data_IF_481158928780
#
_entry.id   IF_481158928780
#
_cell.length_a   1.000
_cell.length_b   1.000
_cell.length_c   1.000
_cell.angle_alpha   90.00
_cell.angle_beta   90.00
_cell.angle_gamma   90.00
#
_symmetry.space_group_name_H-M   'P 1'
#
loop_
_entity.id
_entity.type
_entity.pdbx_description
1 polymer ?
#
# COMPACT_ATOMS: atom_id res chain seq x y z
N UNK A 1 -12.10 13.73 -14.51
CA UNK A 1 -11.67 12.23 -14.97
C UNK A 1 -11.58 12.12 -16.36
N UNK A 2 -13.49 11.65 -16.09
CA UNK A 2 -13.89 10.92 -17.65
C UNK A 2 -13.32 12.36 -18.47
N UNK A 3 -13.34 13.39 -18.31
CA UNK A 3 -12.98 14.01 -19.86
C UNK A 3 -11.54 14.32 -20.21
N UNK A 4 -10.56 14.28 -19.31
CA UNK A 4 -9.28 13.58 -19.78
C UNK A 4 -8.79 12.73 -20.63
N UNK A 5 -9.51 11.66 -19.97
CA UNK A 5 -9.73 10.06 -21.07
C UNK A 5 -10.32 10.50 -22.14
N UNK A 6 -11.12 11.27 -22.33
CA UNK A 6 -12.13 11.25 -23.73
C UNK A 6 -11.09 12.08 -24.75
N UNK A 7 -10.56 13.32 -24.15
CA UNK A 7 -9.66 14.09 -24.82
C UNK A 7 -8.12 13.36 -25.70
N UNK A 8 -7.49 12.48 -24.24
CA UNK A 8 -6.43 11.42 -24.38
C UNK A 8 -6.66 10.82 -25.73
N UNK A 9 -7.91 10.00 -25.72
CA UNK A 9 -8.28 9.09 -26.82
C UNK A 9 -8.26 9.14 -27.87
N UNK A 10 -9.50 10.75 -28.02
CA UNK A 10 -9.40 11.35 -29.59
C UNK A 10 -7.91 12.19 -29.86
N UNK A 11 -7.13 12.38 -29.13
CA UNK A 11 -6.19 13.07 -29.75
C UNK A 11 -4.80 11.61 -30.27
N UNK A 12 -4.88 10.29 -29.68
CA UNK A 12 -4.28 9.37 -29.68
C UNK A 12 -2.74 9.42 -28.59
N UNK A 13 -2.80 10.27 -27.79
CA UNK A 13 -1.72 10.33 -27.15
C UNK A 13 -1.04 8.90 -26.47
N UNK A 14 -1.55 7.74 -26.40
CA UNK A 14 -1.16 6.36 -26.21
C UNK A 14 -0.35 6.22 -27.66
N UNK A 15 -0.26 6.21 -28.62
CA UNK A 15 0.46 6.06 -29.89
C UNK A 15 2.33 6.71 -29.96
N UNK A 16 2.81 5.42 -29.63
CA UNK A 16 4.73 5.88 -29.55
C UNK A 16 4.78 7.25 -30.66
N UNK A 17 4.33 7.35 -31.43
CA UNK A 17 4.47 8.67 -32.66
C UNK A 17 3.80 9.52 -32.22
N UNK A 18 3.04 10.10 -31.52
CA UNK A 18 2.23 10.98 -30.80
C UNK A 18 3.40 11.73 -30.48
N UNK A 19 4.21 11.77 -29.53
CA UNK A 19 5.19 12.25 -28.83
C UNK A 19 6.72 13.19 -30.00
N UNK A 20 6.79 12.16 -30.82
CA UNK A 20 7.85 12.76 -31.35
C UNK A 20 7.30 14.06 -32.85
N UNK A 21 5.68 13.32 -33.18
CA UNK A 21 5.22 14.30 -34.18
C UNK A 21 4.44 15.39 -33.58
N UNK A 22 4.40 15.86 -32.34
CA UNK A 22 3.86 17.18 -31.43
C UNK A 22 5.00 17.60 -30.59
N UNK A 23 5.91 17.06 -30.71
CA UNK A 23 7.24 18.13 -29.86
C UNK A 23 8.10 19.46 -30.67
N UNK A 24 8.39 19.07 -32.00
CA UNK A 24 9.33 20.01 -32.71
C UNK A 24 10.39 19.62 -32.20
N UNK A 25 11.06 18.71 -32.38
CA UNK A 25 11.99 17.68 -31.85
C UNK A 25 12.97 18.26 -31.20
N UNK A 26 12.07 19.14 -30.00
CA UNK A 26 12.70 19.25 -28.46
C UNK A 26 12.56 18.03 -27.80
N UNK A 27 12.97 17.40 -26.95
CA UNK A 27 13.37 15.79 -26.49
C UNK A 27 12.29 16.42 -25.07
N UNK A 28 12.38 17.26 -24.39
CA UNK A 28 11.91 17.71 -23.03
C UNK A 28 10.19 17.33 -23.46
N UNK A 29 9.84 18.27 -24.60
CA UNK A 29 8.40 18.60 -25.23
C UNK A 29 8.35 16.50 -24.98
N UNK A 30 8.80 16.18 -25.96
CA UNK A 30 8.32 14.63 -26.18
C UNK A 30 8.18 13.79 -24.99
N UNK A 31 8.93 13.87 -23.80
CA UNK A 31 9.33 13.32 -22.50
C UNK A 31 7.54 14.09 -22.27
N UNK A 32 7.54 15.39 -21.92
CA UNK A 32 6.00 16.00 -21.51
C UNK A 32 4.48 15.29 -22.15
N UNK A 33 4.73 14.88 -23.33
CA UNK A 33 3.83 14.05 -23.77
C UNK A 33 3.44 12.43 -23.56
N UNK A 34 4.72 12.48 -23.05
CA UNK A 34 4.75 10.68 -22.71
C UNK A 34 4.59 10.56 -21.51
N UNK A 35 4.83 11.46 -20.37
CA UNK A 35 3.95 11.80 -19.10
C UNK A 35 3.03 12.15 -18.91
N UNK A 36 2.15 12.68 -20.17
CA UNK A 36 1.05 13.19 -20.37
C UNK A 36 -0.27 11.79 -19.83
N UNK A 37 0.26 10.97 -21.32
CA UNK A 37 -0.78 9.88 -21.28
C UNK A 37 -0.62 8.73 -19.85
N UNK A 38 0.91 8.43 -19.65
CA UNK A 38 0.85 8.05 -18.43
C UNK A 38 0.18 8.42 -17.33
N UNK A 39 0.45 9.31 -16.30
CA UNK A 39 -0.77 10.15 -16.13
C UNK A 39 -2.01 10.45 -16.03
N UNK A 40 -2.58 9.93 -17.00
CA UNK A 40 -4.01 9.94 -17.59
C UNK A 40 -4.46 8.36 -17.35
N UNK A 41 -3.32 7.55 -17.94
CA UNK A 41 -3.90 6.02 -17.18
C UNK A 41 -3.48 5.67 -15.58
N UNK A 42 -2.36 6.40 -14.66
CA UNK A 42 -2.55 5.94 -13.62
C UNK A 42 -3.56 6.45 -13.03
N UNK A 43 -4.19 8.32 -13.05
CA UNK A 43 -5.08 8.54 -12.67
C UNK A 43 -6.23 8.16 -12.85
N UNK A 44 -6.96 7.65 -13.91
CA UNK A 44 -7.81 6.50 -14.39
C UNK A 44 -7.87 5.82 -13.53
N UNK A 45 -6.79 4.25 -13.16
CA UNK A 45 -6.90 3.25 -12.55
C UNK A 45 -7.12 3.87 -10.98
N UNK A 46 -6.38 4.96 -10.53
CA UNK A 46 -6.69 5.46 -9.19
C UNK A 46 -8.38 5.92 -8.79
N UNK A 47 -8.94 6.67 -9.70
CA UNK A 47 -10.12 6.57 -9.56
C UNK A 47 -10.95 5.57 -9.57
N UNK A 48 -10.63 4.81 -10.58
CA UNK A 48 -11.53 3.08 -10.37
C UNK A 48 -11.51 2.71 -8.91
N UNK A 49 -10.28 2.55 -8.74
CA UNK A 49 -9.56 1.78 -7.41
C UNK A 49 -10.37 2.47 -6.22
N UNK A 50 -10.37 3.72 -6.22
CA UNK A 50 -11.13 4.73 -5.25
C UNK A 50 -12.28 4.93 -5.00
N UNK A 51 -13.16 4.81 -6.23
CA UNK A 51 -14.54 4.62 -6.48
C UNK A 51 -15.22 3.46 -6.41
N UNK A 52 -14.80 2.68 -6.39
CA UNK A 52 -15.11 1.16 -6.40
C UNK A 52 -15.80 0.76 -7.52
N UNK A 53 -15.30 1.78 -8.47
CA UNK A 53 -16.37 1.51 -9.90
C UNK A 53 -15.21 0.57 -11.39
N UNK A 54 -16.13 -0.39 -12.06
CA UNK A 54 -15.32 -0.86 -12.91
C UNK A 54 -15.14 -0.13 -14.73
N UNK A 55 -15.13 1.30 -14.11
CA UNK A 55 -14.47 2.05 -15.10
C UNK A 55 -13.55 2.65 -15.11
N UNK A 56 -11.93 1.71 -15.27
CA UNK A 56 -11.16 1.82 -15.61
C UNK A 56 -10.94 2.34 -17.34
N UNK A 57 -10.83 3.00 -17.86
CA UNK A 57 -11.49 3.18 -19.04
C UNK A 57 -10.40 3.48 -20.46
N UNK A 58 -9.78 3.18 -19.81
CA UNK A 58 -7.83 3.21 -20.80
C UNK A 58 -7.11 2.08 -20.74
N UNK A 59 -7.72 1.20 -19.60
CA UNK A 59 -6.99 -0.59 -19.08
C UNK A 59 -7.26 -1.07 -20.62
N UNK A 60 -7.43 -1.12 -21.42
CA UNK A 60 -8.01 -2.07 -22.99
C UNK A 60 -7.73 -1.28 -23.76
N UNK A 61 -6.69 -0.06 -23.71
CA UNK A 61 -5.89 0.74 -24.58
C UNK A 61 -4.65 -0.25 -25.12
N UNK A 62 -4.55 -0.46 -25.91
CA UNK A 62 -3.23 -0.71 -26.68
C UNK A 62 -2.09 0.23 -26.93
N UNK A 63 -1.40 0.82 -25.58
CA UNK A 63 -0.95 2.13 -25.24
C UNK A 63 0.80 1.52 -25.98
N UNK A 64 1.07 1.99 -27.09
CA UNK A 64 2.41 2.14 -27.55
C UNK A 64 3.65 3.01 -26.89
N UNK A 65 2.77 4.07 -26.28
CA UNK A 65 4.00 5.07 -26.10
C UNK A 65 5.02 4.13 -25.02
N UNK A 66 5.97 4.88 -24.92
CA UNK A 66 7.27 4.35 -24.71
C UNK A 66 7.44 4.95 -22.84
N UNK A 67 8.03 4.22 -21.99
CA UNK A 67 8.11 4.83 -20.75
C UNK A 67 8.87 5.95 -20.57
N UNK A 68 8.60 6.85 -18.84
CA UNK A 68 9.00 7.96 -18.57
C UNK A 68 10.41 8.07 -18.03
N UNK A 69 11.44 8.42 -18.31
CA UNK A 69 12.38 8.69 -17.58
C UNK A 69 12.22 9.25 -15.94
N UNK A 70 13.54 9.52 -15.64
CA UNK A 70 13.39 9.82 -13.79
C UNK A 70 12.75 11.27 -14.00
N UNK A 71 12.32 11.97 -12.78
CA UNK A 71 12.49 13.11 -12.19
C UNK A 71 13.36 14.44 -12.78
N UNK A 72 14.41 13.52 -11.94
CA UNK A 72 16.26 14.32 -12.60
C UNK A 72 16.61 14.66 -13.22
N UNK A 73 16.45 13.58 -14.29
CA UNK A 73 16.86 13.79 -15.90
C UNK A 73 15.36 14.65 -16.39
N UNK A 74 14.47 14.28 -16.07
CA UNK A 74 13.20 15.62 -16.78
C UNK A 74 13.28 17.10 -16.03
N UNK A 75 13.70 17.45 -14.97
CA UNK A 75 14.20 18.46 -14.50
C UNK A 75 15.61 19.13 -15.23
N UNK A 76 16.79 18.53 -15.32
CA UNK A 76 17.61 18.59 -16.47
C UNK A 76 17.54 19.01 -17.34
N UNK A 77 16.69 18.40 -17.99
CA UNK A 77 16.33 18.47 -19.14
C UNK A 77 16.92 17.51 -20.29
N UNK A 78 17.93 16.59 -19.83
CA UNK A 78 18.79 15.59 -20.03
C UNK A 78 17.71 14.50 -20.36
N UNK A 79 16.89 14.20 -21.06
CA UNK A 79 16.12 13.17 -21.27
C UNK A 79 17.04 12.18 -22.22
N UNK A 80 17.08 10.60 -21.55
CA UNK A 80 17.63 9.34 -22.05
C UNK A 80 17.00 8.61 -22.99
N UNK A 81 17.11 7.89 -23.70
CA UNK A 81 16.40 7.14 -24.73
C UNK A 81 15.37 6.47 -23.83
N UNK A 82 14.21 6.92 -23.97
CA UNK A 82 12.90 6.07 -23.75
C UNK A 82 12.95 4.16 -23.50
N UNK A 83 12.39 4.20 -22.50
CA UNK A 83 12.49 2.44 -22.59
C UNK A 83 10.94 1.78 -22.91
N UNK A 84 10.75 1.21 -23.66
CA UNK A 84 9.81 0.64 -24.28
C UNK A 84 8.75 -0.42 -23.34
N UNK A 85 7.03 -0.75 -23.43
CA UNK A 85 6.72 -1.23 -22.23
C UNK A 85 7.35 -3.03 -23.08
N UNK A 86 7.68 -2.77 -24.04
CA UNK A 86 8.17 -4.63 -24.18
C UNK A 86 9.40 -4.92 -23.54
N UNK A 87 10.22 -4.18 -23.38
CA UNK A 87 11.26 -4.10 -22.41
C UNK A 87 11.24 -4.28 -21.14
N UNK A 88 10.16 -3.49 -20.61
CA UNK A 88 9.75 -3.88 -19.00
C UNK A 88 8.88 -5.17 -18.75
N UNK A 89 8.16 -5.57 -20.07
CA UNK A 89 7.47 -6.75 -20.18
C UNK A 89 8.63 -8.19 -19.80
N UNK A 90 9.31 -7.98 -20.22
CA UNK A 90 10.75 -9.05 -21.02
C UNK A 90 11.62 -8.85 -19.78
N UNK A 91 11.58 -7.81 -18.96
CA UNK A 91 12.79 -7.66 -17.91
C UNK A 91 13.68 -8.79 -17.17
N UNK A 92 12.99 -10.02 -16.87
CA UNK A 92 13.06 -11.39 -16.09
C UNK A 92 14.15 -11.40 -17.11
N UNK A 93 14.15 -11.80 -18.54
CA UNK A 93 15.13 -12.42 -19.59
C UNK A 93 16.20 -11.57 -19.74
N UNK A 94 16.92 -10.25 -19.14
CA UNK A 94 17.72 -9.34 -19.61
C UNK A 94 18.83 -10.14 -18.62
N UNK A 95 20.20 -10.05 -19.53
CA UNK A 95 21.43 -10.15 -18.61
C UNK A 95 21.86 -9.39 -17.63
N UNK A 96 21.46 -7.83 -17.84
CA UNK A 96 22.17 -6.90 -16.91
C UNK A 96 20.55 -6.22 -16.63
N UNK A 97 20.96 -5.53 -15.26
CA UNK A 97 19.24 -4.79 -14.37
C UNK A 97 19.34 -3.42 -15.56
N UNK A 98 18.29 -3.40 -16.62
CA UNK A 98 18.04 -2.29 -16.99
C UNK A 98 17.40 -0.96 -15.97
N UNK A 99 17.92 0.24 -16.27
CA UNK A 99 17.34 1.28 -15.37
C UNK A 99 15.99 2.04 -15.62
N UNK A 100 15.15 1.59 -14.94
CA UNK A 100 14.30 1.75 -15.23
C UNK A 100 13.55 3.02 -14.02
N UNK A 101 12.76 3.56 -14.63
CA UNK A 101 12.42 4.95 -13.53
C UNK A 101 11.46 4.43 -12.58
N UNK A 102 11.57 5.86 -11.36
CA UNK A 102 10.51 4.85 -10.29
C UNK A 102 8.69 5.13 -11.68
N UNK A 103 9.10 6.35 -12.18
CA UNK A 103 7.25 6.36 -13.18
C UNK A 103 7.23 5.11 -13.49
N UNK A 104 8.49 4.79 -14.65
CA UNK A 104 8.34 3.19 -15.27
C UNK A 104 7.23 2.10 -14.10
N UNK A 105 8.10 2.19 -12.74
CA UNK A 105 7.86 1.11 -11.82
C UNK A 105 6.76 1.27 -11.53
N UNK A 106 5.95 2.57 -11.29
CA UNK A 106 4.33 2.73 -10.70
C UNK A 106 3.27 2.45 -11.99
N UNK A 107 3.97 2.76 -12.98
CA UNK A 107 3.02 2.25 -14.18
C UNK A 107 2.99 0.72 -14.37
N UNK A 108 4.00 0.24 -14.24
CA UNK A 108 4.17 -1.65 -14.20
C UNK A 108 3.20 -2.02 -12.86
N UNK A 109 3.01 -1.06 -11.71
CA UNK A 109 2.42 -1.64 -10.61
C UNK A 109 1.01 -1.48 -11.10
N UNK A 110 0.64 -0.32 -11.64
CA UNK A 110 -0.75 -0.32 -12.01
C UNK A 110 -1.12 -1.16 -12.78
N UNK A 111 0.11 -1.70 -13.80
CA UNK A 111 -0.32 -2.77 -14.67
C UNK A 111 -0.57 -4.48 -13.94
N UNK A 112 0.24 -4.81 -13.31
CA UNK A 112 0.46 -5.49 -12.11
C UNK A 112 -0.86 -5.59 -11.45
N UNK A 113 -1.61 -4.85 -10.87
CA UNK A 113 -2.24 -4.63 -10.01
C UNK A 113 -3.95 -5.52 -11.01
N UNK A 114 -3.84 -4.54 -12.15
CA UNK A 114 -4.83 -4.68 -13.19
C UNK A 114 -5.07 -6.41 -13.33
N UNK A 115 -4.05 -6.58 -13.48
CA UNK A 115 -3.99 -7.99 -14.42
C UNK A 115 -3.85 -8.84 -13.17
N UNK A 116 -3.75 -8.67 -11.87
CA UNK A 116 -4.13 -9.89 -11.03
C UNK A 116 -6.00 -9.38 -10.68
N UNK A 117 -6.29 -7.98 -10.73
CA UNK A 117 -7.75 -8.44 -11.05
C UNK A 117 -8.32 -9.02 -11.94
N UNK A 118 -7.72 -8.73 -13.40
CA UNK A 118 -8.37 -9.40 -14.67
C UNK A 118 -8.36 -11.08 -14.56
N UNK A 119 -7.12 -11.39 -13.76
CA UNK A 119 -7.18 -13.12 -13.48
C UNK A 119 -8.27 -13.33 -12.32
N UNK A 120 -8.83 -12.72 -11.77
CA UNK A 120 -9.87 -12.75 -10.72
C UNK A 120 -11.16 -12.85 -11.36
N UNK A 121 -11.73 -11.84 -12.53
CA UNK A 121 -12.81 -11.42 -13.08
C UNK A 121 -13.33 -12.49 -14.22
N UNK A 122 -11.73 -12.96 -15.02
CA UNK A 122 -12.05 -13.69 -16.34
C UNK A 122 -11.94 -15.33 -15.77
N UNK A 123 -11.88 -15.89 -14.42
CA UNK A 123 -11.52 -17.28 -14.22
C UNK A 123 -12.34 -17.90 -14.67
N UNK A 124 -11.85 -18.78 -15.08
CA UNK A 124 -12.14 -20.52 -16.35
C UNK A 124 -13.53 -20.86 -15.09
N UNK A 125 -14.15 -21.47 -15.91
CA UNK A 125 -14.76 -23.19 -14.70
C UNK A 125 -13.86 -23.79 -13.92
N UNK A 126 -13.16 -24.47 -14.69
CA UNK A 126 -12.32 -24.85 -14.19
C UNK A 126 -11.00 -24.37 -13.15
N UNK A 127 -11.09 -23.20 -13.09
CA UNK A 127 -10.04 -22.64 -12.06
C UNK A 127 -10.54 -22.42 -10.73
N UNK A 128 -10.05 -22.77 -9.54
CA UNK A 128 -10.23 -22.95 -8.41
C UNK A 128 -10.17 -21.23 -7.70
N UNK A 129 -10.47 -20.66 -6.58
CA UNK A 129 -10.33 -20.01 -5.69
C UNK A 129 -8.92 -19.46 -5.64
N UNK A 130 -8.28 -20.36 -4.86
CA UNK A 130 -6.86 -20.86 -4.99
C UNK A 130 -5.92 -20.75 -6.52
N UNK A 131 -6.38 -21.17 -7.19
CA UNK A 131 -5.50 -20.65 -8.36
C UNK A 131 -5.96 -19.31 -8.88
N UNK A 132 -6.81 -18.82 -8.86
CA UNK A 132 -6.92 -17.53 -9.42
C UNK A 132 -5.55 -16.58 -7.97
N UNK A 133 -5.64 -17.09 -6.87
CA UNK A 133 -4.36 -16.01 -5.84
C UNK A 133 -3.41 -16.65 -5.88
N UNK A 134 -2.98 -17.68 -6.30
CA UNK A 134 -1.81 -18.10 -6.89
C UNK A 134 -1.23 -16.79 -8.15
N UNK A 135 -2.10 -17.38 -9.31
CA UNK A 135 -1.83 -15.86 -10.12
C UNK A 135 -1.33 -14.60 -10.03
N UNK A 136 -2.54 -14.55 -9.07
CA UNK A 136 -2.49 -12.96 -8.41
C UNK A 136 -1.14 -12.24 -7.66
N UNK A 137 -0.83 -13.58 -6.66
CA UNK A 137 0.38 -13.38 -6.06
C UNK A 137 1.96 -13.42 -6.77
N UNK A 138 1.56 -14.69 -7.76
CA UNK A 138 2.83 -14.53 -8.55
C UNK A 138 3.12 -13.03 -9.38
N UNK A 139 2.07 -12.59 -9.84
CA UNK A 139 2.18 -11.26 -10.78
C UNK A 139 2.33 -9.92 -9.90
N UNK A 140 1.98 -10.19 -8.21
CA UNK A 140 2.16 -9.12 -7.40
C UNK A 140 4.00 -9.36 -6.69
N UNK A 141 4.45 -10.24 -6.83
CA UNK A 141 5.45 -10.76 -5.87
C UNK A 141 6.38 -10.63 -6.86
N UNK A 142 6.52 -10.81 -8.28
CA UNK A 142 7.29 -10.63 -9.36
C UNK A 142 7.24 -9.09 -9.49
N UNK A 143 6.93 -8.44 -9.72
CA UNK A 143 6.43 -6.89 -9.65
C UNK A 143 8.03 -6.33 -8.91
N UNK A 144 7.61 -6.85 -7.33
CA UNK A 144 8.50 -6.84 -6.52
C UNK A 144 9.56 -7.19 -6.17
N UNK A 145 9.89 -8.28 -7.00
CA UNK A 145 11.44 -9.18 -6.82
C UNK A 145 12.41 -8.38 -7.79
N UNK A 146 11.65 -7.87 -8.76
CA UNK A 146 12.16 -7.58 -10.48
C UNK A 146 11.90 -6.22 -10.65
N UNK A 147 11.58 -5.47 -9.53
CA UNK A 147 12.47 -3.69 -9.28
C UNK A 147 14.00 -3.48 -9.56
N UNK A 148 14.37 -2.51 -10.23
CA UNK A 148 15.59 -2.35 -10.45
C UNK A 148 16.27 -1.76 -8.73
N UNK A 149 17.92 -2.01 -8.37
CA UNK A 149 18.24 -2.64 -7.46
C UNK A 149 18.26 -0.84 -6.66
N UNK A 150 18.12 0.08 -7.39
CA UNK A 150 18.10 1.32 -6.98
C UNK A 150 16.69 1.99 -7.00
N UNK A 151 15.66 1.13 -7.22
CA UNK A 151 14.27 1.95 -6.76
C UNK A 151 13.80 0.70 -6.50
N UNK A 152 14.35 0.13 -5.39
CA UNK A 152 13.87 -1.10 -4.19
C UNK A 152 13.84 -0.25 -2.96
N UNK A 153 14.61 0.56 -2.46
CA UNK A 153 14.77 2.13 -1.68
C UNK A 153 13.68 3.02 -1.95
N UNK A 154 12.74 3.21 -0.81
CA UNK A 154 11.77 4.72 -1.23
C UNK A 154 12.27 5.73 -0.99
N UNK A 155 13.25 5.58 0.20
CA UNK A 155 13.95 6.97 0.22
C UNK A 155 15.08 7.03 0.00
N UNK A 156 15.18 8.14 -0.71
CA UNK A 156 16.57 8.81 -1.30
C UNK A 156 17.59 8.94 -0.15
N UNK A 157 19.04 8.30 -0.66
CA UNK A 157 20.35 9.15 -0.74
C UNK A 157 20.21 10.50 0.37
N UNK A 158 19.67 11.40 -0.12
CA UNK A 158 19.31 12.96 0.37
C UNK A 158 18.72 13.26 1.77
N UNK A 159 18.03 11.84 1.91
CA UNK A 159 16.49 12.10 2.80
C UNK A 159 15.10 12.38 2.09
N UNK A 160 15.28 12.49 1.01
CA UNK A 160 13.74 12.82 0.26
C UNK A 160 13.34 11.46 -0.22
N UNK A 161 11.45 11.35 -0.12
CA UNK A 161 10.77 10.14 -0.66
C UNK A 161 11.22 10.21 -1.93
N UNK A 162 10.95 8.74 -2.40
CA UNK A 162 10.79 9.02 -3.98
C UNK A 162 9.07 8.59 -3.96
N UNK A 163 8.33 10.04 -3.90
CA UNK A 163 6.92 9.97 -3.93
C UNK A 163 6.37 9.11 -4.97
N UNK A 164 7.03 8.49 -6.64
CA UNK A 164 6.54 7.34 -7.27
C UNK A 164 6.47 5.96 -7.18
N UNK A 165 8.06 5.70 -6.12
CA UNK A 165 7.61 4.30 -5.59
C UNK A 165 7.16 4.49 -4.00
N UNK A 166 6.72 5.44 -3.27
CA UNK A 166 5.53 5.25 -2.21
C UNK A 166 4.49 5.00 -3.13
N UNK A 167 3.73 5.65 -3.97
CA UNK A 167 2.65 5.17 -4.39
C UNK A 167 2.69 3.79 -4.64
N UNK A 168 3.51 3.27 -5.86
CA UNK A 168 3.76 2.07 -6.19
C UNK A 168 3.73 1.19 -5.23
N UNK A 169 4.63 1.00 -4.30
CA UNK A 169 4.57 0.11 -3.14
C UNK A 169 2.88 0.12 -1.93
N UNK A 170 2.52 1.16 -1.51
CA UNK A 170 1.16 1.22 -1.48
C UNK A 170 0.14 0.86 -2.20
N UNK A 171 0.28 0.91 -3.60
CA UNK A 171 -0.96 0.11 -4.51
C UNK A 171 -0.41 -1.32 -4.10
N UNK A 172 1.01 -2.01 -4.06
CA UNK A 172 0.44 -3.06 -4.31
C UNK A 172 0.52 -4.03 -3.16
N UNK A 173 0.76 -3.42 -2.06
CA UNK A 173 0.23 -3.79 -0.52
C UNK A 173 -0.96 -3.40 -0.37
N UNK A 174 -1.73 -2.91 -0.56
CA UNK A 174 -3.55 -2.70 -0.70
C UNK A 174 -4.37 -3.22 -1.57
N UNK A 175 -3.22 -3.74 -2.65
CA UNK A 175 -4.00 -4.91 -3.82
C UNK A 175 -4.20 -6.51 -2.94
N UNK A 176 -2.55 -6.76 -2.43
CA UNK A 176 -2.59 -8.01 -1.72
C UNK A 176 -3.39 -7.87 -0.81
N UNK A 177 -3.56 -6.91 0.17
CA UNK A 177 -4.50 -7.01 1.55
C UNK A 177 -6.12 -6.83 1.32
N UNK A 178 -6.45 -6.59 -0.65
CA UNK A 178 -8.09 -6.62 -0.70
C UNK A 178 -8.25 -8.29 -1.31
N UNK A 179 -7.05 -8.98 -1.58
CA UNK A 179 -7.14 -10.60 -2.11
C UNK A 179 -7.55 -11.40 -0.76
N UNK A 180 -6.31 -10.90 0.36
CA UNK A 180 -6.04 -11.77 1.03
C UNK A 180 -6.55 -11.46 2.52
N UNK A 181 -7.26 -10.51 2.66
CA UNK A 181 -8.00 -10.04 4.08
C UNK A 181 -9.67 -10.99 3.93
N UNK A 182 -9.95 -11.17 2.92
CA UNK A 182 -11.67 -12.18 3.08
C UNK A 182 -11.48 -13.79 3.54
N UNK A 183 -10.27 -13.77 2.94
CA UNK A 183 -9.42 -15.32 3.37
C UNK A 183 -8.42 -15.43 4.44
N UNK A 184 -8.73 -14.07 5.19
CA UNK A 184 -7.90 -14.45 6.71
C UNK A 184 -8.82 -14.41 7.94
N UNK A 185 -7.89 -14.69 8.81
CA UNK A 185 -8.49 -14.51 10.69
C UNK A 185 -8.73 -12.53 10.88
N UNK A 186 -8.64 -12.16 9.80
CA UNK A 186 -9.27 -10.69 9.75
C UNK A 186 -10.84 -10.27 9.09
N UNK A 187 -11.31 -10.66 10.62
CA UNK A 187 -12.90 -10.25 10.25
C UNK A 187 -13.13 -9.08 10.02
N UNK A 188 -14.42 -8.75 8.93
CA UNK A 188 -14.94 -7.94 8.76
C UNK A 188 -15.84 -7.35 10.13
N UNK A 189 -15.69 -6.14 10.47
CA UNK A 189 -16.85 -5.69 10.85
C UNK A 189 -17.77 -5.13 10.55
N UNK A 190 -19.47 -5.06 10.72
CA UNK A 190 -20.02 -3.59 10.24
C UNK A 190 -20.12 -2.54 10.28
N UNK A 191 -19.27 -2.23 11.37
CA UNK A 191 -19.02 -0.75 11.50
C UNK A 191 -18.12 -0.47 10.22
N UNK A 192 -17.25 -0.87 9.48
CA UNK A 192 -16.39 -0.55 8.58
C UNK A 192 -17.41 -0.17 7.35
N UNK A 193 -18.53 -0.86 7.47
CA UNK A 193 -19.07 0.09 6.17
C UNK A 193 -19.59 1.75 6.18
N UNK A 194 -19.53 2.26 7.26
CA UNK A 194 -19.33 3.59 7.06
C UNK A 194 -17.78 4.45 6.73
N UNK A 195 -16.96 3.29 6.00
CA UNK A 195 -15.75 4.09 5.51
C UNK A 195 -15.70 4.15 3.97
N UNK A 196 -15.97 4.89 3.05
CA UNK A 196 -15.53 4.97 1.47
C UNK A 196 -14.86 4.44 1.29
N UNK A 197 -13.82 3.42 1.73
CA UNK A 197 -12.70 2.53 1.06
C UNK A 197 -12.95 1.00 1.58
N UNK A 198 -13.89 0.81 2.68
CA UNK A 198 -14.07 -0.46 3.12
C UNK A 198 -14.65 -1.15 1.68
N UNK A 199 -13.82 -2.60 1.76
CA UNK A 199 -14.21 -3.68 0.90
C UNK A 199 -15.51 -4.63 1.27
N UNK A 200 -16.22 -4.99 0.21
CA UNK A 200 -16.71 -6.46 0.61
C UNK A 200 -16.49 -7.30 1.18
N UNK A 201 -17.01 -7.94 2.49
CA UNK A 201 -16.76 -9.14 2.94
C UNK A 201 -16.47 -10.16 2.32
N UNK A 202 -15.88 -11.62 2.89
CA UNK A 202 -16.03 -12.49 1.62
C UNK A 202 -17.71 -13.46 2.00
N UNK A 203 -17.91 -14.08 0.46
CA UNK A 203 -19.01 -14.29 0.35
C UNK A 203 -19.53 -15.43 1.82
N UNK A 204 -20.47 -15.76 2.51
CA UNK A 204 -20.63 -16.96 3.18
C UNK A 204 -20.79 -17.90 2.26
N UNK A 205 -19.22 -18.44 3.03
CA UNK A 205 -18.74 -20.09 2.82
C UNK A 205 -18.19 -20.69 3.60
N UNK A 206 -17.23 -22.09 3.07
CA UNK A 206 -16.80 -22.92 4.09
C UNK A 206 -15.55 -22.15 4.65
N UNK A 207 -14.74 -21.65 5.37
CA UNK A 207 -13.64 -22.05 6.46
C UNK A 207 -12.28 -22.29 4.87
N UNK A 208 -11.85 -20.72 5.10
CA UNK A 208 -10.78 -20.99 3.53
C UNK A 208 -9.41 -22.05 4.16
N UNK A 209 -9.20 -22.53 3.18
CA UNK A 209 -7.69 -23.35 2.88
C UNK A 209 -6.84 -22.35 3.74
N UNK A 210 -5.83 -22.94 4.34
CA UNK A 210 -4.30 -22.04 4.55
C UNK A 210 -4.98 -20.77 5.07
N UNK A 211 -5.55 -20.53 6.22
CA UNK A 211 -5.74 -19.29 6.65
C UNK A 211 -4.87 -18.46 6.89
N UNK A 212 -3.86 -19.48 7.34
CA UNK A 212 -2.37 -19.04 8.40
C UNK A 212 -1.57 -17.90 7.11
N UNK A 213 -2.12 -18.51 6.03
CA UNK A 213 -1.23 -17.87 4.68
C UNK A 213 -1.70 -16.71 4.38
N UNK A 214 -2.86 -16.38 4.29
CA UNK A 214 -3.98 -15.06 4.00
C UNK A 214 -3.82 -14.55 5.35
N UNK A 215 -3.75 -14.26 6.55
CA UNK A 215 -3.65 -13.83 7.67
C UNK A 215 -2.15 -13.31 7.69
N UNK A 216 -0.99 -13.74 7.52
CA UNK A 216 0.28 -13.58 7.33
C UNK A 216 0.76 -12.57 6.52
N UNK A 217 0.34 -12.79 4.86
CA UNK A 217 0.25 -11.79 3.94
C UNK A 217 -0.45 -10.49 4.06
N UNK A 218 -1.53 -10.53 5.03
CA UNK A 218 -2.41 -9.60 5.30
C UNK A 218 -1.80 -8.54 6.13
N UNK A 219 -1.13 -8.99 7.53
CA UNK A 219 -0.23 -8.56 8.24
C UNK A 219 0.75 -7.98 7.92
N UNK A 220 1.91 -8.63 7.03
CA UNK A 220 2.79 -8.06 6.24
C UNK A 220 2.37 -6.88 5.38
N UNK A 221 1.87 -7.07 4.77
CA UNK A 221 1.81 -6.03 3.89
C UNK A 221 1.62 -4.78 4.47
N UNK A 222 -0.17 -4.72 5.20
CA UNK A 222 -0.36 -3.70 6.28
C UNK A 222 1.04 -3.14 7.25
N UNK A 223 2.15 -3.80 7.60
CA UNK A 223 3.49 -2.97 8.38
C UNK A 223 4.43 -2.94 7.53
N UNK A 224 4.12 -3.74 6.18
CA UNK A 224 4.76 -2.75 4.83
C UNK A 224 4.51 -1.27 4.89
N UNK A 225 2.96 -0.87 4.78
CA UNK A 225 2.52 -0.02 5.03
C UNK A 225 2.66 1.02 5.88
N UNK A 226 2.85 0.55 6.85
CA UNK A 226 3.17 1.74 7.84
C UNK A 226 4.37 2.07 8.07
N UNK A 227 5.51 1.12 7.62
CA UNK A 227 7.19 1.57 7.25
C UNK A 227 7.12 2.37 6.59
N UNK A 228 6.10 2.43 5.43
CA UNK A 228 6.74 3.99 4.51
C UNK A 228 6.20 5.23 5.09
N UNK A 229 4.98 5.28 6.19
CA UNK A 229 4.47 5.99 6.55
C UNK A 229 5.42 6.62 7.95
N UNK A 230 5.90 5.73 8.33
CA UNK A 230 6.89 5.79 9.80
C UNK A 230 8.88 6.58 9.25
N UNK A 231 8.85 6.54 7.52
CA UNK A 231 9.73 7.21 7.39
C UNK A 231 10.09 8.57 7.76
N UNK A 232 11.13 9.16 8.00
CA UNK A 232 11.66 10.58 8.65
C UNK A 232 11.36 11.24 8.01
N UNK A 233 10.39 11.70 6.72
CA UNK A 233 10.05 12.71 5.58
C UNK A 233 9.04 13.84 6.44
N UNK A 234 9.57 14.83 6.67
CA UNK A 234 8.06 15.95 7.50
C UNK A 234 8.31 17.48 7.06
N UNK A 235 7.57 18.32 6.36
CA UNK A 235 5.95 17.78 6.99
C UNK A 235 5.59 16.22 5.84
N UNK A 236 4.76 15.60 6.17
CA UNK A 236 4.18 14.48 5.87
C UNK A 236 3.07 15.25 4.27
N UNK A 237 3.73 15.34 3.45
CA UNK A 237 3.38 15.82 2.19
C UNK A 237 3.23 14.72 0.70
N UNK A 238 2.03 13.95 1.00
CA UNK A 238 2.09 12.84 -0.17
C UNK A 238 0.74 13.06 -0.69
N UNK A 239 1.03 12.27 -2.02
CA UNK A 239 -0.76 12.63 -2.55
C UNK A 239 -1.74 12.02 -2.35
N UNK A 240 -3.16 13.00 -2.39
CA UNK A 240 -4.15 12.14 -1.96
C UNK A 240 -4.41 11.01 -2.01
N UNK A 241 -4.52 10.13 -2.78
CA UNK A 241 -4.43 9.02 -3.49
C UNK A 241 -4.32 7.83 -2.84
N UNK A 242 -3.03 7.85 -1.58
CA UNK A 242 -2.40 6.68 -0.80
C UNK A 242 -3.42 6.80 0.07
N UNK A 243 -4.43 7.62 0.51
CA UNK A 243 -5.42 7.78 1.63
C UNK A 243 -6.55 6.41 1.48
N UNK A 244 -6.65 6.39 0.37
CA UNK A 244 -7.48 4.49 0.10
C UNK A 244 -6.51 3.63 0.23
N UNK A 245 -4.94 3.96 -0.08
CA UNK A 245 -4.16 2.61 -0.02
C UNK A 245 -4.06 1.90 1.50
N UNK A 246 -3.68 3.53 1.95
CA UNK A 246 -3.48 2.85 3.68
C UNK A 246 -5.03 2.95 4.94
N UNK A 247 -5.93 3.68 3.86
CA UNK A 247 -7.18 3.59 4.89
C UNK A 247 -7.37 1.95 5.43
N UNK A 248 -7.06 0.86 3.84
CA UNK A 248 -7.60 -0.35 3.50
C UNK A 248 -7.24 -1.00 4.31
N UNK A 249 -5.79 -0.83 4.78
CA UNK A 249 -4.52 -1.47 5.69
C UNK A 249 -5.13 -0.93 6.86
N UNK A 250 -5.45 -0.08 7.09
CA UNK A 250 -5.55 0.84 8.65
C UNK A 250 -7.07 -0.25 8.94
N UNK A 251 -8.14 -0.47 8.37
CA UNK A 251 -9.14 -1.55 8.71
C UNK A 251 -8.67 -2.89 8.60
N UNK A 252 -7.70 -3.38 8.41
CA UNK A 252 -6.95 -4.76 8.48
C UNK A 252 -6.79 -4.64 9.86
N UNK A 253 -5.70 -3.58 10.04
CA UNK A 253 -5.07 -3.57 11.80
C UNK A 253 -6.33 -3.40 11.96
N UNK A 254 -7.07 -2.73 12.71
CA UNK A 254 -8.15 -2.06 13.46
C UNK A 254 -8.82 -3.79 13.72
N UNK A 255 -9.16 -4.83 12.45
CA UNK A 255 -9.64 -6.34 12.76
C UNK A 255 -8.37 -7.47 13.80
N UNK A 256 -7.33 -7.32 13.04
CA UNK A 256 -6.43 -7.68 13.81
C UNK A 256 -6.39 -7.41 15.21
N UNK A 257 -6.32 -6.16 15.69
CA UNK A 257 -6.28 -5.43 17.29
C UNK A 257 -7.61 -6.33 17.93
N UNK A 258 -8.75 -6.62 17.43
CA UNK A 258 -9.75 -6.76 17.72
C UNK A 258 -10.11 -8.76 18.42
N UNK A 259 -9.60 -9.16 17.05
CA UNK A 259 -9.68 -10.69 17.20
C UNK A 259 -8.15 -10.92 17.23
N UNK A 260 -7.17 -10.99 16.74
CA UNK A 260 -5.85 -11.48 17.07
C UNK A 260 -4.74 -11.41 17.67
N UNK A 261 -4.71 -9.49 17.84
CA UNK A 261 -3.43 -9.74 18.57
C UNK A 261 -3.91 -9.53 20.34
N UNK A 262 -2.87 -9.56 20.83
CA UNK A 262 -3.07 -9.54 22.72
C UNK A 262 -1.74 -8.70 22.99
N UNK A 263 -1.88 -7.98 24.15
CA UNK A 263 -0.45 -7.79 25.14
C UNK A 263 0.13 -6.53 24.52
N UNK A 264 1.14 -6.65 24.11
CA UNK A 264 2.47 -5.96 23.49
C UNK A 264 2.33 -5.67 21.90
N UNK A 265 1.95 -7.05 21.49
CA UNK A 265 1.74 -6.57 19.76
C UNK A 265 0.22 -6.13 19.89
N UNK A 266 -0.38 -6.01 20.78
CA UNK A 266 -1.83 -4.93 20.43
C UNK A 266 -1.17 -3.86 20.57
N UNK A 267 -0.06 -3.40 21.44
CA UNK A 267 -0.05 -1.74 22.07
C UNK A 267 0.79 -1.54 20.97
N UNK A 268 1.74 -1.94 20.34
CA UNK A 268 2.27 -1.78 18.93
C UNK A 268 1.30 -1.50 17.78
N UNK A 269 -0.29 -2.00 17.51
CA UNK A 269 -0.81 -2.03 16.49
C UNK A 269 -1.60 -0.83 16.80
N UNK A 270 -1.51 -0.31 18.00
CA UNK A 270 -2.26 1.08 18.52
C UNK A 270 -2.11 2.00 17.93
N UNK A 271 -0.20 2.07 18.53
CA UNK A 271 0.69 3.07 17.84
C UNK A 271 0.89 3.09 16.48
N UNK A 272 0.57 2.51 16.09
CA UNK A 272 0.69 2.12 14.25
C UNK A 272 -0.30 2.97 14.11
N UNK A 273 -1.69 2.66 14.25
CA UNK A 273 -2.97 3.14 14.33
C UNK A 273 -3.04 5.09 14.41
N UNK A 274 -2.40 4.95 15.51
CA UNK A 274 -1.76 6.49 15.89
C UNK A 274 -1.26 7.46 14.81
N UNK A 275 -0.24 6.91 14.35
CA UNK A 275 0.95 7.24 13.41
C UNK A 275 0.04 7.57 12.23
N UNK A 276 -0.55 6.28 11.58
CA UNK A 276 -1.44 5.96 10.61
C UNK A 276 -2.55 7.42 10.86
N UNK A 277 -3.65 7.33 11.60
CA UNK A 277 -4.22 8.60 11.91
C UNK A 277 -3.79 10.04 11.72
N UNK A 278 -2.64 10.06 12.39
CA UNK A 278 -1.74 11.12 12.75
C UNK A 278 -1.47 11.98 11.05
N UNK A 279 -0.79 11.18 10.26
CA UNK A 279 -0.05 11.22 8.90
C UNK A 279 -1.73 11.64 8.05
N UNK A 280 -2.91 10.81 8.22
CA UNK A 280 -3.79 11.75 7.36
C UNK A 280 -4.54 12.56 7.84
N UNK A 281 -4.10 13.01 9.13
CA UNK A 281 -5.16 14.24 9.79
C UNK A 281 -4.23 15.34 9.37
N UNK A 282 -2.58 15.45 8.99
CA UNK A 282 -2.05 16.30 8.41
C UNK A 282 -2.47 16.85 6.58
N UNK A 283 -2.78 15.12 5.84
CA UNK A 283 -3.60 15.46 4.38
C UNK A 283 -4.40 15.99 4.79
N UNK A 284 -5.28 15.67 5.62
CA UNK A 284 -7.26 16.28 5.74
C UNK A 284 -6.93 17.35 6.27
N UNK A 285 -6.00 18.38 6.36
CA UNK A 285 -5.96 19.84 6.50
C UNK A 285 -6.22 20.25 5.30
N UNK A 286 -5.26 20.32 3.87
CA UNK A 286 -5.90 20.40 2.69
C UNK A 286 -6.50 19.23 2.04
N UNK A 287 -7.36 18.33 2.13
CA UNK A 287 -8.03 17.67 1.36
C UNK A 287 -9.28 17.12 1.95
N UNK A 288 -10.90 17.47 2.12
CA UNK A 288 -11.53 17.78 2.89
C UNK A 288 -12.32 15.98 2.58
N UNK A 289 -11.74 15.40 1.59
CA UNK A 289 -12.08 13.92 1.22
C UNK A 289 -11.16 13.46 2.25
N UNK A 290 -9.98 13.59 2.96
CA UNK A 290 -9.52 12.73 3.60
C UNK A 290 -9.57 12.86 5.23
N UNK A 291 -10.27 14.45 5.07
CA UNK A 291 -10.71 14.72 6.57
C UNK A 291 -11.93 13.75 7.09
N UNK A 292 -12.79 13.74 5.92
CA UNK A 292 -13.69 12.62 6.04
C UNK A 292 -13.45 11.27 6.33
N UNK A 293 -12.61 10.68 5.87
CA UNK A 293 -12.31 9.35 5.73
C UNK A 293 -11.06 9.18 7.10
N UNK A 294 -10.56 10.50 7.77
CA UNK A 294 -9.89 9.91 8.70
C UNK A 294 -11.01 10.12 10.08
N UNK A 295 -12.26 11.17 10.03
CA UNK A 295 -13.77 10.44 10.74
C UNK A 295 -14.24 9.53 10.90
N UNK A 296 -13.90 8.77 9.69
CA UNK A 296 -14.63 7.18 9.75
C UNK A 296 -13.78 6.00 9.91
N UNK A 297 -12.71 6.44 9.85
CA UNK A 297 -11.79 5.36 10.24
C UNK A 297 -11.38 5.60 12.33
N UNK A 298 -11.42 6.83 12.72
CA UNK A 298 -12.08 7.02 14.07
C UNK A 298 -12.84 6.33 15.09
N UNK A 299 -14.28 6.94 14.43
CA UNK A 299 -15.78 6.15 14.54
C UNK A 299 -14.91 4.73 14.68
N UNK A 300 -14.99 3.64 13.45
CA UNK A 300 -14.55 2.74 13.48
C UNK A 300 -13.64 2.01 14.46
N UNK A 301 -12.61 2.76 14.81
CA UNK A 301 -11.99 2.36 15.60
C UNK A 301 -12.02 2.28 17.32
N UNK A 302 -12.99 3.48 17.47
CA UNK A 302 -13.74 3.53 18.52
C UNK A 302 -14.86 2.89 18.79
N UNK A 303 -15.17 2.12 18.20
CA UNK A 303 -16.34 1.05 18.49
C UNK A 303 -15.76 -0.14 17.93
N UNK A 304 -14.37 -0.75 17.32
CA UNK A 304 -14.22 -1.97 17.51
C UNK A 304 -13.05 -2.00 18.42
N UNK A 305 -12.40 -1.12 19.04
CA UNK A 305 -11.53 -1.42 20.46
C UNK A 305 -12.46 -1.14 21.71
N UNK A 306 -13.54 -0.65 21.46
CA UNK A 306 -14.42 -0.77 22.67
C UNK A 306 -13.97 0.56 23.65
N UNK A 307 -13.91 1.79 22.91
CA UNK A 307 -13.52 2.51 23.79
C UNK A 307 -14.46 3.64 24.53
N UNK A 308 -15.66 3.38 23.98
CA UNK A 308 -16.96 4.38 23.92
C UNK A 308 -17.56 3.58 25.34
N UNK A 309 -17.64 1.70 25.72
CA UNK A 309 -17.93 1.38 26.79
C UNK A 309 -17.39 1.86 28.12
N UNK A 310 -15.95 2.39 27.86
CA UNK A 310 -15.25 2.41 29.24
C UNK A 310 -14.98 3.47 29.31
N UNK A 311 -15.79 4.91 28.53
CA UNK A 311 -16.05 6.46 29.42
C UNK A 311 -16.95 6.05 30.72
N UNK A 312 -18.47 5.42 29.73
CA UNK A 312 -19.07 5.63 30.79
C UNK A 312 -19.34 4.50 31.92
N UNK A 313 -18.23 3.71 32.05
CA UNK A 313 -18.19 2.50 33.11
C UNK A 313 -17.43 3.31 33.90
N UNK A 314 -16.72 4.39 33.81
CA UNK A 314 -16.01 5.24 34.59
C UNK A 314 -16.77 6.21 35.52
N UNK A 315 -17.39 6.50 34.98
CA UNK A 315 -18.62 7.36 35.68
C UNK A 315 -19.42 7.02 36.23
N UNK A 316 -19.74 5.41 35.91
CA UNK A 316 -20.58 5.11 36.87
C UNK A 316 -20.44 4.62 38.53
N UNK A 317 -18.39 4.56 38.42
CA UNK A 317 -18.17 3.88 39.58
C UNK A 317 -18.28 4.62 40.62
N UNK A 318 -18.39 5.65 40.55
CA UNK A 318 -18.78 7.03 42.04
C UNK A 318 -19.72 6.84 42.97
N UNK A 319 -20.25 5.54 43.13
CA UNK A 319 -20.88 5.01 45.11
C UNK A 319 -20.46 3.91 45.43
N UNK A 320 -19.67 4.47 46.73
CA UNK A 320 -19.58 3.43 47.56
C UNK A 320 -20.51 2.04 48.05
N UNK A 321 -20.43 1.51 48.13
CA UNK A 321 -20.84 0.16 49.68
C UNK A 321 -19.93 -1.07 49.36
N UNK A 322 -19.42 -1.48 51.16
CA UNK A 322 -19.05 -2.10 51.74
C UNK A 322 -19.08 -3.80 51.42
N UNK A 323 -17.85 -4.43 51.10
CA UNK A 323 -17.58 -5.70 51.87
C UNK A 323 -18.92 -7.04 51.09
N UNK A 324 -17.97 -8.54 51.08
CA UNK A 324 -17.31 -9.39 51.85
C UNK A 324 -16.65 -10.28 51.04
N UNK A 325 -15.34 -11.11 51.03
CA UNK A 325 -14.79 -12.30 50.81
C UNK A 325 -15.60 -13.53 50.72
N UNK A 326 -15.59 -14.12 50.03
CA UNK A 326 -15.04 -15.66 50.10
C UNK A 326 -14.21 -16.02 48.56
N UNK A 327 -13.72 -17.08 48.93
CA UNK A 327 -12.14 -17.99 48.71
C UNK A 327 -13.20 -19.31 47.91
N UNK A 328 -12.47 -19.50 46.79
CA UNK A 328 -12.52 -20.84 45.95
C UNK A 328 -13.62 -21.50 45.39
N UNK A 329 -13.43 -22.13 43.76
CA UNK A 329 -12.15 -23.15 43.69
C UNK A 329 -12.83 -22.79 41.92
N UNK A 330 -11.02 -23.43 41.54
CA UNK A 330 -11.47 -23.00 39.55
C UNK A 330 -10.95 -24.58 39.39
N UNK A 331 -11.85 -25.29 38.26
CA UNK A 331 -11.56 -26.01 36.99
C UNK A 331 -11.26 -25.79 35.75
N UNK A 332 -9.96 -25.86 35.57
CA UNK A 332 -9.53 -25.77 34.07
C UNK A 332 -9.77 -27.00 33.24
N UNK A 333 -10.55 -26.44 32.61
CA UNK A 333 -10.08 -27.61 31.28
C UNK A 333 -9.61 -27.15 30.14
N UNK A 334 -8.39 -27.87 29.60
CA UNK A 334 -7.20 -27.36 29.06
C UNK A 334 -7.84 -27.91 27.35
N UNK A 335 -7.94 -27.14 26.56
CA UNK A 335 -7.19 -27.38 25.26
C UNK A 335 -6.37 -26.79 24.42
N UNK A 336 -5.55 -27.18 23.63
CA UNK A 336 -4.04 -27.00 23.64
C UNK A 336 -4.43 -25.58 22.38
N UNK A 337 -4.02 -24.82 22.73
CA UNK A 337 -3.61 -23.01 21.94
C UNK A 337 -2.22 -23.72 21.31
N UNK A 338 -2.80 -23.53 19.75
CA UNK A 338 -1.24 -23.48 18.82
C UNK A 338 -0.90 -22.20 19.01
N UNK A 339 0.53 -22.26 19.51
CA UNK A 339 1.63 -21.40 19.59
C UNK A 339 1.28 -19.65 18.19
N UNK A 340 0.91 -18.49 19.15
CA UNK A 340 0.75 -17.30 18.50
C UNK A 340 2.37 -16.91 17.96
N UNK A 341 3.02 -17.25 18.97
CA UNK A 341 4.47 -17.11 18.66
C UNK A 341 5.28 -17.41 17.72
N UNK A 342 4.57 -18.22 16.77
CA UNK A 342 5.82 -18.87 15.79
C UNK A 342 5.57 -17.86 14.59
N UNK A 343 4.20 -17.27 14.32
CA UNK A 343 4.20 -16.30 13.28
C UNK A 343 4.81 -15.02 13.57
N UNK A 344 5.50 -14.43 14.49
CA UNK A 344 6.19 -13.32 14.10
C UNK A 344 7.51 -14.19 14.42
N UNK A 345 8.08 -14.87 15.09
CA UNK A 345 8.97 -14.96 14.65
C UNK A 345 9.67 -15.64 12.97
N UNK A 346 8.81 -16.11 12.05
CA UNK A 346 8.73 -16.13 10.96
C UNK A 346 8.61 -14.90 10.26
N UNK A 347 8.00 -13.82 11.03
CA UNK A 347 7.97 -12.68 10.12
C UNK A 347 9.83 -12.15 10.13
N UNK A 348 10.41 -12.40 11.64
CA UNK A 348 11.67 -11.56 11.71
C UNK A 348 12.78 -12.27 10.69
N UNK A 349 12.49 -13.33 10.55
CA UNK A 349 13.85 -14.24 9.25
C UNK A 349 13.74 -13.89 7.81
N UNK A 350 12.31 -13.45 7.53
CA UNK A 350 12.08 -12.74 6.30
C UNK A 350 12.52 -11.35 6.01
N UNK A 351 13.09 -10.55 6.76
CA UNK A 351 13.68 -8.99 6.48
C UNK A 351 14.48 -8.91 4.99
N UNK A 352 15.02 -9.71 4.72
CA UNK A 352 16.16 -10.02 3.47
C UNK A 352 15.41 -9.75 2.02
N UNK A 353 14.04 -9.95 2.32
CA UNK A 353 13.56 -9.63 0.70
C UNK A 353 13.05 -8.48 0.67
N UNK A 354 12.89 -7.38 1.33
CA UNK A 354 12.50 -6.08 1.30
C UNK A 354 13.20 -5.22 1.37
N UNK A 355 14.81 -5.63 1.44
CA UNK A 355 16.27 -4.79 0.88
C UNK A 355 16.37 -3.34 1.73
N UNK A 356 16.02 -3.31 3.00
CA UNK A 356 15.49 -2.35 3.75
C UNK A 356 16.67 -1.97 4.26
N UNK A 357 17.84 -2.43 4.25
CA UNK A 357 19.12 -2.35 5.10
C UNK A 357 20.56 -2.98 4.48
N UNK A 358 21.20 -1.95 3.71
CA UNK A 358 22.71 -2.44 3.16
C UNK A 358 22.64 -1.21 3.91
N UNK A 359 23.28 -1.04 5.30
CA UNK A 359 24.60 -0.38 5.80
C UNK A 359 25.84 -0.74 5.24
N UNK A 360 26.42 -1.29 4.35
CA UNK A 360 27.36 -1.00 3.31
C UNK A 360 28.08 0.06 3.50
N UNK A 361 29.15 0.68 4.18
CA UNK A 361 30.07 1.17 3.46
C UNK A 361 29.19 3.10 3.81
N UNK A 362 28.86 3.32 5.19
CA UNK A 362 29.17 4.94 5.72
C UNK A 362 30.47 4.74 5.53
N UNK A 363 30.91 6.22 4.70
CA UNK A 363 32.30 6.64 4.76
C UNK A 363 32.70 7.15 5.77
N UNK A 364 33.80 6.99 6.62
CA UNK A 364 34.26 7.18 8.43
C UNK A 364 34.59 8.59 8.26
N UNK A 365 34.20 10.12 7.07
CA UNK A 365 34.37 10.89 7.43
C UNK A 365 33.32 12.26 7.50
N UNK A 366 32.31 11.45 7.71
CA UNK A 366 31.25 12.66 7.87
C UNK A 366 30.95 13.15 9.49
N UNK A 367 31.35 14.13 9.88
CA UNK A 367 31.92 14.71 11.12
C UNK A 367 30.26 15.80 11.10
N UNK A 368 29.00 15.03 11.58
CA UNK A 368 28.19 15.51 12.08
C UNK A 368 27.71 16.15 13.42
N UNK A 369 28.87 17.03 14.09
CA UNK A 369 28.98 17.57 15.23
C UNK A 369 29.55 19.07 14.95
N UNK A 370 29.27 20.65 15.19
CA UNK A 370 29.71 21.36 15.65
C UNK A 370 30.71 21.86 16.57
N UNK A 371 32.04 21.52 16.84
CA UNK A 371 32.76 21.42 18.13
C UNK A 371 32.59 23.83 18.37
N UNK A 372 32.28 23.30 19.91
CA UNK A 372 32.09 24.70 20.71
C UNK A 372 33.24 25.25 20.48
N UNK A 373 33.23 26.22 19.91
CA UNK A 373 34.23 26.94 20.65
C UNK A 373 34.15 27.95 21.13
N UNK A 374 34.48 27.84 23.02
CA UNK A 374 34.55 28.49 24.10
C UNK A 374 36.01 28.81 24.81
N UNK A 375 36.55 29.94 24.98
CA UNK A 375 37.68 30.71 25.53
C UNK A 375 38.47 30.05 25.29
#
# INVERSE_FOLDING_TARGET
MARAVEIALELKIFERDFALANSDQNAVLAECWRRTWWMVYLFDAFYAGTLGNTGFSVVHVDATVDLPCDEAQYESGNIPEPKTLREWDCREFDEEEKPFSSFACLIGAVRCATLAKDASLKSHPRKTPDDILHIADSILDSWMLLLPKSKKQVMLRNGDIDELMFQAHHLIHVVIIGFHRPLSDLKFNAVEDISSCARDPAPDGPTPEHINVHTVRVLRSVESQIRLLALPSRPFNHTPFCTCMISEGTLALLSACKFLLRGNELAIARDQIRLTIGCLKHLGDLWPRISRNVSQIQTIAKHVLSIEAHVTSKEASGSVHSATSVEENASSGDMPSSSSSDIFSAIRDFDDICGWYDVGELDPTLSFWPADQGA
#
